data_IF_860299847591
#
_entry.id   IF_860299847591
#
_cell.length_a   1.000
_cell.length_b   1.000
_cell.length_c   1.000
_cell.angle_alpha   90.00
_cell.angle_beta   90.00
_cell.angle_gamma   90.00
#
_symmetry.space_group_name_H-M   'P 1'
#
loop_
_entity.id
_entity.type
_entity.pdbx_description
1 polymer ?
#
# COMPACT_ATOMS: atom_id res chain seq x y z
N UNK A 1 -27.67 -16.17 -33.93
CA UNK A 1 -27.95 -14.82 -32.70
C UNK A 1 -26.82 -14.76 -31.71
N UNK A 2 -25.73 -14.28 -31.98
CA UNK A 2 -25.11 -14.54 -30.94
C UNK A 2 -25.24 -13.64 -29.62
N UNK A 3 -25.23 -14.46 -28.52
CA UNK A 3 -25.78 -13.28 -27.39
C UNK A 3 -24.54 -12.82 -26.69
N UNK A 4 -24.62 -11.20 -26.96
CA UNK A 4 -23.71 -10.34 -26.62
C UNK A 4 -23.59 -10.55 -24.96
N UNK A 5 -22.29 -11.52 -24.46
CA UNK A 5 -21.89 -11.12 -23.68
C UNK A 5 -21.49 -9.74 -23.03
N UNK A 6 -22.53 -9.40 -22.28
CA UNK A 6 -22.48 -8.18 -21.28
C UNK A 6 -20.61 -7.98 -20.73
N UNK A 7 -19.76 -7.81 -21.05
CA UNK A 7 -18.61 -7.38 -20.20
C UNK A 7 -19.08 -6.64 -18.73
N UNK A 8 -18.89 -7.89 -18.35
CA UNK A 8 -19.05 -7.75 -16.44
C UNK A 8 -18.03 -6.36 -15.94
N UNK A 9 -18.54 -5.11 -15.66
CA UNK A 9 -17.36 -4.55 -15.23
C UNK A 9 -16.24 -4.85 -14.40
N UNK A 10 -15.27 -4.46 -14.31
CA UNK A 10 -14.24 -4.37 -13.50
C UNK A 10 -14.78 -3.70 -12.48
N UNK A 11 -13.98 -4.47 -10.93
CA UNK A 11 -13.84 -3.95 -9.60
C UNK A 11 -13.45 -2.38 -9.18
N UNK A 12 -12.81 -1.99 -10.30
CA UNK A 12 -12.18 -0.45 -10.29
C UNK A 12 -12.94 -0.16 -10.98
N UNK A 13 -13.82 -0.38 -12.09
CA UNK A 13 -14.79 0.32 -12.87
C UNK A 13 -15.84 0.92 -11.44
N UNK A 14 -16.85 -0.12 -11.26
CA UNK A 14 -17.16 -0.01 -10.46
C UNK A 14 -17.07 1.26 -9.17
N UNK A 15 -16.08 1.17 -8.54
CA UNK A 15 -16.02 1.87 -7.25
C UNK A 15 -15.48 3.26 -8.48
N UNK A 16 -15.21 3.36 -9.31
CA UNK A 16 -14.89 5.02 -10.33
C UNK A 16 -16.61 5.78 -10.23
N UNK A 17 -17.38 4.27 -11.03
CA UNK A 17 -18.62 4.75 -10.90
C UNK A 17 -19.52 5.25 -9.79
N UNK A 18 -19.21 4.62 -8.80
CA UNK A 18 -19.46 4.74 -7.39
C UNK A 18 -19.22 6.12 -6.71
N UNK A 19 -17.75 6.55 -6.58
CA UNK A 19 -17.45 7.64 -6.48
C UNK A 19 -18.09 8.87 -7.33
N UNK A 20 -18.24 8.79 -8.67
CA UNK A 20 -18.41 10.02 -9.32
C UNK A 20 -19.63 10.26 -9.20
N UNK A 21 -20.48 8.97 -8.84
CA UNK A 21 -21.93 9.18 -8.73
C UNK A 21 -22.41 9.57 -7.32
N UNK A 22 -21.67 9.37 -6.32
CA UNK A 22 -21.57 9.95 -5.04
C UNK A 22 -21.26 11.65 -4.87
N UNK A 23 -20.07 11.47 -5.59
CA UNK A 23 -19.90 13.14 -5.41
C UNK A 23 -20.84 14.09 -6.79
N UNK A 24 -21.38 13.45 -7.36
CA UNK A 24 -22.59 14.30 -8.11
C UNK A 24 -23.83 14.13 -7.29
N UNK A 25 -24.40 12.76 -6.59
CA UNK A 25 -25.34 13.20 -5.88
C UNK A 25 -25.27 13.74 -4.64
N UNK A 26 -23.84 14.02 -3.96
CA UNK A 26 -23.97 14.71 -2.73
C UNK A 26 -23.86 16.39 -3.01
N UNK A 27 -23.13 16.88 -4.34
CA UNK A 27 -23.46 17.66 -4.82
C UNK A 27 -24.86 18.53 -5.06
N UNK A 28 -25.42 17.55 -5.76
CA UNK A 28 -26.84 17.49 -6.28
C UNK A 28 -27.76 17.89 -4.74
N UNK A 29 -27.93 17.06 -3.94
CA UNK A 29 -28.71 17.27 -2.40
C UNK A 29 -28.33 18.63 -1.85
N UNK A 30 -26.41 18.92 -1.99
CA UNK A 30 -26.30 20.30 -1.12
C UNK A 30 -27.04 21.65 -2.01
N UNK A 31 -26.88 21.52 -3.48
CA UNK A 31 -27.03 22.65 -3.88
C UNK A 31 -29.20 22.99 -4.33
N UNK A 32 -29.51 21.38 -4.18
CA UNK A 32 -30.65 21.74 -4.63
C UNK A 32 -31.93 22.27 -3.27
N UNK A 33 -31.24 21.33 -2.07
CA UNK A 33 -31.85 21.56 -0.90
C UNK A 33 -30.75 21.78 0.32
N UNK A 34 -30.48 23.32 -0.21
CA UNK A 34 -29.38 23.79 1.18
C UNK A 34 -30.26 23.70 2.57
N UNK A 35 -29.28 23.18 3.62
CA UNK A 35 -30.11 23.74 4.89
C UNK A 35 -31.01 22.76 4.97
N UNK A 36 -31.50 21.51 4.39
CA UNK A 36 -32.04 20.55 5.20
C UNK A 36 -32.04 19.61 5.98
N UNK A 37 -33.15 19.58 7.16
CA UNK A 37 -32.66 18.84 7.99
C UNK A 37 -33.15 17.51 8.14
N UNK A 38 -33.94 17.27 7.36
CA UNK A 38 -34.21 15.93 6.54
C UNK A 38 -32.84 15.55 5.91
N UNK A 39 -32.56 16.19 5.18
CA UNK A 39 -31.63 15.76 4.16
C UNK A 39 -30.07 15.46 5.24
N UNK A 40 -29.93 16.29 6.19
CA UNK A 40 -29.17 16.01 7.33
C UNK A 40 -29.40 15.34 7.92
N UNK A 41 -30.30 14.70 8.61
CA UNK A 41 -30.44 13.57 9.64
C UNK A 41 -30.90 12.18 9.20
N UNK A 42 -31.84 12.12 7.99
CA UNK A 42 -31.96 11.03 7.38
C UNK A 42 -30.97 10.67 6.30
N UNK A 43 -30.61 11.35 5.36
CA UNK A 43 -29.56 10.96 4.33
C UNK A 43 -28.04 10.81 4.13
N UNK A 44 -27.55 12.18 5.37
CA UNK A 44 -26.07 12.63 5.50
C UNK A 44 -25.61 11.73 6.98
N UNK A 45 -26.05 11.73 8.00
CA UNK A 45 -26.00 11.19 9.35
C UNK A 45 -26.98 9.73 9.36
N UNK A 46 -27.76 9.11 8.34
CA UNK A 46 -28.47 8.65 8.74
C UNK A 46 -28.02 7.19 7.43
N UNK A 47 -28.49 7.57 6.57
CA UNK A 47 -28.20 6.12 5.21
C UNK A 47 -26.32 6.12 4.98
N UNK A 48 -26.02 7.61 4.40
CA UNK A 48 -24.68 7.43 3.95
C UNK A 48 -23.61 7.11 5.09
N UNK A 49 -23.57 7.88 6.17
CA UNK A 49 -22.80 7.52 7.82
C UNK A 49 -22.88 6.14 7.97
N UNK A 50 -23.95 5.53 8.02
CA UNK A 50 -24.03 4.43 8.15
C UNK A 50 -23.18 3.16 7.37
N UNK A 51 -23.48 3.04 5.79
CA UNK A 51 -22.59 2.49 4.66
C UNK A 51 -21.47 2.22 4.70
N UNK A 52 -21.42 4.08 5.14
CA UNK A 52 -19.80 4.57 5.03
C UNK A 52 -19.15 3.99 6.12
N UNK A 53 -19.62 3.77 7.28
CA UNK A 53 -18.66 3.78 8.85
C UNK A 53 -18.67 2.17 8.72
N UNK A 54 -19.55 1.29 8.16
CA UNK A 54 -19.85 -0.44 8.51
C UNK A 54 -18.63 -0.48 7.19
N UNK A 55 -18.49 0.17 6.20
CA UNK A 55 -17.49 -0.16 4.81
C UNK A 55 -15.86 0.24 5.97
N UNK A 56 -16.22 1.26 6.66
CA UNK A 56 -14.63 1.90 7.31
C UNK A 56 -14.21 0.71 8.44
N UNK A 57 -15.61 0.14 9.26
CA UNK A 57 -15.03 -0.76 10.46
C UNK A 57 -14.91 -2.25 9.61
N UNK A 58 -15.06 -2.84 8.67
CA UNK A 58 -14.62 -3.63 8.06
C UNK A 58 -13.45 -3.49 7.38
N UNK A 59 -12.32 -2.36 7.09
CA UNK A 59 -11.34 -2.25 6.83
C UNK A 59 -10.36 -2.33 7.97
N UNK A 60 -11.10 -1.70 8.89
CA UNK A 60 -9.98 -1.77 10.45
C UNK A 60 -10.17 -3.13 10.94
N UNK A 61 -11.42 -3.65 10.74
CA UNK A 61 -11.47 -5.30 11.53
C UNK A 61 -9.85 -6.20 11.10
N UNK A 62 -10.28 -5.77 9.73
CA UNK A 62 -8.77 -7.08 8.98
C UNK A 62 -7.52 -6.91 9.23
N UNK A 63 -6.85 -5.47 10.18
CA UNK A 63 -5.68 -4.17 10.50
C UNK A 63 -5.01 -5.52 10.96
N UNK A 64 -5.04 -6.15 12.16
CA UNK A 64 -4.92 -6.83 13.14
C UNK A 64 -4.50 -8.32 12.53
N UNK A 65 -5.08 -9.23 11.74
CA UNK A 65 -4.89 -10.54 12.01
C UNK A 65 -4.42 -10.03 10.18
N UNK A 66 -4.47 -9.57 9.55
CA UNK A 66 -3.70 -9.27 8.34
C UNK A 66 -2.22 -9.44 8.48
N UNK A 67 -1.77 -8.22 9.51
CA UNK A 67 -0.61 -8.15 9.53
C UNK A 67 0.29 -9.10 10.43
N UNK A 68 -0.22 -9.39 11.48
CA UNK A 68 -0.14 -10.60 12.31
C UNK A 68 0.57 -11.92 11.04
N UNK A 69 -0.40 -12.56 10.37
CA UNK A 69 -0.83 -14.02 9.27
C UNK A 69 0.87 -13.09 8.66
N UNK A 70 0.50 -12.50 7.82
CA UNK A 70 1.74 -11.87 6.46
C UNK A 70 2.94 -11.62 6.68
N UNK A 71 3.18 -11.35 8.17
CA UNK A 71 4.75 -10.84 9.03
C UNK A 71 5.03 -12.46 9.55
N UNK A 72 4.34 -12.34 9.97
CA UNK A 72 4.76 -14.40 9.97
C UNK A 72 5.04 -15.01 9.02
N UNK A 73 4.32 -15.04 8.01
CA UNK A 73 4.21 -15.98 6.55
C UNK A 73 5.97 -15.28 5.89
N UNK A 74 5.48 -14.23 5.79
CA UNK A 74 7.21 -13.06 5.26
C UNK A 74 8.28 -13.77 6.41
N UNK A 75 8.72 -13.70 6.94
CA UNK A 75 9.79 -13.80 7.94
C UNK A 75 9.81 -15.36 7.72
N UNK A 76 8.48 -16.06 8.24
CA UNK A 76 8.93 -17.64 8.25
C UNK A 76 9.36 -18.56 6.95
N UNK A 77 9.24 -17.56 5.72
CA UNK A 77 9.85 -18.38 4.36
C UNK A 77 11.18 -18.26 4.14
N UNK A 78 11.88 -17.74 5.18
CA UNK A 78 13.53 -17.04 5.13
C UNK A 78 14.29 -18.61 5.59
N UNK A 79 13.73 -20.03 5.31
CA UNK A 79 13.95 -21.85 5.94
C UNK A 79 15.36 -21.91 5.75
N UNK A 80 16.30 -20.85 5.23
CA UNK A 80 17.77 -21.61 4.80
C UNK A 80 18.96 -20.96 5.06
N UNK A 81 19.09 -20.55 6.36
CA UNK A 81 20.27 -19.22 6.51
C UNK A 81 21.66 -19.33 5.76
N UNK A 82 21.94 -20.54 5.61
CA UNK A 82 22.85 -21.03 5.34
C UNK A 82 23.36 -20.68 3.56
N UNK A 83 22.30 -20.70 2.74
CA UNK A 83 22.29 -20.50 1.31
C UNK A 83 21.57 -19.25 1.11
N UNK A 84 20.50 -18.68 1.98
CA UNK A 84 20.32 -17.77 1.80
C UNK A 84 20.08 -16.51 2.37
N UNK A 85 21.12 -16.36 3.96
CA UNK A 85 21.34 -15.28 4.36
C UNK A 85 21.73 -14.32 3.61
N UNK A 86 22.22 -14.31 2.96
CA UNK A 86 23.06 -13.05 2.19
C UNK A 86 22.50 -12.71 1.13
N UNK A 87 21.69 -13.58 0.04
CA UNK A 87 20.76 -13.02 -0.74
C UNK A 87 19.37 -12.34 -0.04
N UNK A 88 19.01 -13.04 0.95
CA UNK A 88 18.07 -12.40 1.52
C UNK A 88 18.31 -11.11 2.68
N UNK A 89 19.04 -10.97 2.91
CA UNK A 89 19.97 -9.71 4.17
C UNK A 89 19.26 -8.21 3.25
N UNK A 90 20.39 -8.99 1.69
CA UNK A 90 20.66 -7.50 1.44
C UNK A 90 19.53 -7.03 0.79
N UNK A 91 18.67 -8.07 0.25
CA UNK A 91 17.12 -8.06 -0.26
C UNK A 91 16.37 -7.09 0.51
N UNK A 92 16.08 -7.85 1.59
CA UNK A 92 15.39 -7.19 3.20
C UNK A 92 16.30 -5.83 3.39
N UNK A 93 17.79 -5.51 3.14
CA UNK A 93 18.12 -4.16 3.70
C UNK A 93 17.63 -2.98 2.41
N UNK A 94 17.97 -3.95 1.30
CA UNK A 94 17.80 -2.64 -0.03
C UNK A 94 16.15 -2.15 0.56
N UNK A 95 15.37 -3.13 0.61
CA UNK A 95 13.76 -2.80 0.50
C UNK A 95 13.33 -1.27 1.92
N UNK A 96 14.08 -2.11 2.51
CA UNK A 96 13.62 -1.20 4.18
C UNK A 96 14.48 0.00 3.98
N UNK A 97 15.95 0.49 3.16
CA UNK A 97 16.23 1.37 3.07
C UNK A 97 15.64 2.54 1.83
N UNK A 98 14.90 1.36 0.74
CA UNK A 98 14.08 2.30 -0.48
C UNK A 98 12.93 2.65 0.47
N UNK A 99 12.24 1.95 1.61
CA UNK A 99 11.09 2.64 1.92
C UNK A 99 11.17 3.97 2.59
N UNK A 100 12.53 3.84 3.31
CA UNK A 100 12.67 4.44 4.39
C UNK A 100 12.75 6.44 3.48
N UNK A 101 13.57 5.72 2.31
CA UNK A 101 13.72 7.17 1.26
C UNK A 101 11.88 7.25 0.87
N UNK A 102 11.80 6.54 0.70
CA UNK A 102 10.57 6.72 -0.36
C UNK A 102 9.62 7.60 0.46
N UNK A 103 9.33 7.26 2.13
CA UNK A 103 8.04 8.04 3.04
C UNK A 103 9.03 9.15 3.65
N UNK A 104 10.54 9.20 3.54
CA UNK A 104 11.21 10.38 4.33
C UNK A 104 11.02 11.81 2.55
N UNK A 105 11.00 11.50 1.45
CA UNK A 105 10.74 12.85 0.33
C UNK A 105 9.41 13.06 0.46
N UNK A 106 8.50 11.91 0.32
CA UNK A 106 7.15 11.96 0.92
C UNK A 106 6.29 13.19 1.75
N UNK A 107 7.25 12.66 3.31
CA UNK A 107 6.77 13.63 3.81
C UNK A 107 7.59 14.92 4.16
N UNK A 108 8.42 15.24 3.40
CA UNK A 108 9.28 16.26 3.10
C UNK A 108 8.25 16.98 2.15
N UNK A 109 7.83 16.69 0.87
CA UNK A 109 7.42 17.17 -0.49
C UNK A 109 5.82 17.73 0.16
N UNK A 110 5.47 16.82 1.52
CA UNK A 110 4.03 16.76 1.89
C UNK A 110 4.19 17.91 2.85
N UNK A 111 5.10 18.50 3.52
CA UNK A 111 5.35 19.70 4.59
C UNK A 111 5.43 20.43 3.55
N UNK A 112 6.34 20.82 2.53
CA UNK A 112 6.54 21.90 1.71
C UNK A 112 5.12 22.57 0.97
N UNK A 113 4.39 21.64 0.33
CA UNK A 113 3.60 21.78 -0.65
C UNK A 113 2.43 21.90 0.51
N UNK A 114 2.20 21.82 2.14
CA UNK A 114 1.04 22.14 2.21
C UNK A 114 -0.30 21.17 1.93
N UNK A 115 -0.62 20.52 1.05
CA UNK A 115 -1.59 19.70 0.77
C UNK A 115 -3.05 19.94 1.64
N UNK A 116 -2.97 20.14 3.14
CA UNK A 116 -4.38 20.41 3.70
C UNK A 116 -4.47 21.87 4.21
N UNK A 117 -5.77 22.04 4.54
CA UNK A 117 -6.49 23.51 4.68
C UNK A 117 -6.74 23.38 6.62
N UNK A 118 -6.20 24.16 7.51
CA UNK A 118 -6.65 24.59 8.67
C UNK A 118 -7.79 25.05 8.84
N UNK A 119 -8.94 25.40 7.75
CA UNK A 119 -9.67 26.20 7.95
C UNK A 119 -11.41 25.31 7.71
N UNK A 120 -10.27 23.91 8.09
CA UNK A 120 -11.82 22.67 7.51
C UNK A 120 -12.16 22.31 9.56
N UNK A 121 -11.33 22.98 10.62
CA UNK A 121 -11.66 23.01 12.17
C UNK A 121 -12.61 23.56 12.00
N UNK A 122 -13.14 24.50 11.42
CA UNK A 122 -14.30 25.42 11.90
C UNK A 122 -15.67 24.63 11.84
N UNK A 123 -16.36 23.22 11.64
CA UNK A 123 -17.39 22.34 11.43
C UNK A 123 -17.34 21.35 12.35
N UNK A 124 -16.59 21.65 13.70
CA UNK A 124 -17.25 20.73 14.74
C UNK A 124 -16.15 19.98 15.00
N UNK A 125 -14.94 19.98 14.39
CA UNK A 125 -13.80 18.90 14.61
C UNK A 125 -13.13 19.18 15.25
N UNK A 126 -13.23 19.28 16.86
CA UNK A 126 -12.52 19.42 18.02
C UNK A 126 -11.82 18.11 18.25
N UNK A 127 -10.69 17.93 17.72
CA UNK A 127 -9.63 16.57 18.26
C UNK A 127 -9.06 16.94 19.29
N UNK A 128 -8.91 15.87 20.15
CA UNK A 128 -7.82 16.19 21.22
C UNK A 128 -6.81 15.19 20.51
N UNK A 129 -5.81 15.23 20.43
CA UNK A 129 -4.73 14.29 20.12
C UNK A 129 -4.31 14.22 21.32
N UNK A 130 -4.14 12.82 22.01
CA UNK A 130 -3.22 12.05 22.26
C UNK A 130 -1.79 12.72 22.65
N UNK A 131 -1.43 12.94 23.70
CA UNK A 131 0.22 13.04 23.65
C UNK A 131 0.78 11.95 23.02
N UNK A 132 1.78 11.44 22.16
CA UNK A 132 2.26 10.67 21.56
C UNK A 132 3.27 10.51 22.41
N UNK A 133 3.39 9.21 22.84
CA UNK A 133 4.38 8.76 23.89
C UNK A 133 6.30 9.09 23.58
N UNK A 134 6.63 9.22 24.36
CA UNK A 134 8.26 9.80 23.97
C UNK A 134 9.18 8.39 23.48
N UNK A 135 10.54 8.65 22.60
CA UNK A 135 11.05 7.76 21.68
C UNK A 135 11.61 6.68 22.58
N UNK A 136 11.96 7.18 24.09
CA UNK A 136 12.63 6.09 24.67
C UNK A 136 10.96 4.90 25.25
N UNK A 137 9.95 5.92 25.69
CA UNK A 137 8.67 4.64 25.64
C UNK A 137 8.66 3.64 24.87
N UNK A 138 8.74 4.44 23.17
CA UNK A 138 8.50 3.44 21.93
C UNK A 138 9.46 2.56 21.76
N UNK A 139 10.78 2.85 22.51
CA UNK A 139 11.93 1.19 22.89
C UNK A 139 11.83 0.75 23.64
N UNK A 140 11.43 1.52 24.66
CA UNK A 140 10.98 -0.17 25.91
C UNK A 140 9.75 -0.94 25.61
N UNK A 141 8.48 0.21 24.58
CA UNK A 141 7.13 -0.75 24.72
C UNK A 141 7.39 -1.61 23.57
N UNK A 142 8.36 -1.33 22.85
CA UNK A 142 8.54 -2.11 21.50
C UNK A 142 7.88 -3.82 21.17
N UNK A 143 9.02 -3.93 22.90
CA UNK A 143 8.54 -5.44 23.07
C UNK A 143 7.59 -6.10 23.87
N UNK A 144 5.74 -6.60 23.66
CA UNK A 144 4.71 -6.73 24.09
C UNK A 144 5.28 -7.51 25.47
N UNK A 145 4.61 -7.34 26.83
CA UNK A 145 4.65 -7.95 27.98
C UNK A 145 3.65 -9.43 27.65
N UNK A 146 2.53 -8.68 26.20
CA UNK A 146 1.70 -9.30 26.03
C UNK A 146 1.16 -9.66 25.11
N UNK A 147 1.29 -10.34 23.72
CA UNK A 147 1.32 -10.37 22.38
C UNK A 147 -0.29 -10.36 22.44
N UNK A 148 -1.33 -11.03 22.94
CA UNK A 148 -2.17 -11.03 23.14
C UNK A 148 -2.77 -9.59 22.99
N UNK A 149 -2.83 -9.30 24.20
CA UNK A 149 -3.03 -7.94 24.91
C UNK A 149 -3.30 -7.17 23.88
N UNK A 150 -1.71 -7.46 22.34
CA UNK A 150 -0.89 -6.38 22.02
C UNK A 150 -1.65 -6.20 20.36
N UNK A 151 -2.93 -7.56 20.42
CA UNK A 151 -3.33 -7.90 19.31
C UNK A 151 -4.91 -6.74 19.72
N UNK A 152 -5.37 -7.09 20.84
CA UNK A 152 -6.87 -6.80 21.05
C UNK A 152 -6.77 -5.24 21.14
N UNK A 153 -5.20 -4.14 21.65
CA UNK A 153 -5.22 -2.85 21.77
C UNK A 153 -5.12 -2.63 20.35
N UNK A 154 -4.28 -3.41 19.68
CA UNK A 154 -3.79 -2.50 18.19
C UNK A 154 -2.64 -2.04 18.25
N UNK A 155 -1.59 -2.34 19.35
CA UNK A 155 -0.32 -1.89 19.41
C UNK A 155 0.95 -2.63 18.66
N UNK A 156 0.39 -1.53 17.24
CA UNK A 156 0.97 -2.48 16.19
C UNK A 156 2.61 -2.53 16.06
N UNK A 157 3.50 -1.83 16.32
CA UNK A 157 4.32 -1.82 17.03
C UNK A 157 5.03 -3.04 17.53
N UNK A 158 4.55 -3.29 18.37
CA UNK A 158 4.23 -4.46 19.90
C UNK A 158 4.10 -5.60 18.39
N UNK A 159 3.08 -5.90 18.16
CA UNK A 159 2.19 -6.88 17.13
C UNK A 159 3.25 -7.20 15.81
N UNK A 160 4.19 -6.13 15.30
CA UNK A 160 5.07 -5.97 14.48
C UNK A 160 6.58 -7.03 14.72
N UNK A 161 6.72 -6.75 16.14
CA UNK A 161 8.26 -7.45 16.76
C UNK A 161 8.29 -8.67 16.91
N UNK A 162 6.89 -8.91 17.37
CA UNK A 162 6.04 -10.37 18.06
C UNK A 162 6.11 -11.03 16.62
N UNK A 163 5.54 -10.63 15.29
CA UNK A 163 5.17 -11.79 14.54
C UNK A 163 6.45 -11.70 13.56
N UNK A 164 7.56 -10.89 13.48
CA UNK A 164 8.90 -10.90 13.32
C UNK A 164 9.64 -12.12 13.84
N UNK A 165 9.61 -11.74 15.29
CA UNK A 165 10.63 -12.89 16.07
C UNK A 165 9.67 -14.10 15.70
N UNK A 166 8.75 -14.13 15.68
CA UNK A 166 8.08 -15.55 16.10
C UNK A 166 8.10 -16.41 14.49
N UNK A 167 8.15 -15.46 13.50
CA UNK A 167 8.63 -16.42 11.89
C UNK A 167 9.78 -16.82 11.60
N UNK A 168 10.40 -15.71 12.34
CA UNK A 168 11.79 -16.60 12.45
C UNK A 168 12.27 -17.30 13.13
N UNK A 169 11.55 -17.64 14.62
CA UNK A 169 11.44 -18.87 15.26
C UNK A 169 11.05 -20.27 14.12
N UNK A 170 9.87 -19.97 13.92
CA UNK A 170 9.53 -20.83 12.74
C UNK A 170 10.24 -21.02 11.99
N UNK A 171 10.96 -20.15 11.16
CA UNK A 171 12.09 -20.78 9.87
C UNK A 171 13.12 -21.84 10.75
N UNK A 172 13.65 -21.38 11.92
CA UNK A 172 14.80 -22.34 12.54
C UNK A 172 14.18 -23.58 13.18
N UNK A 173 13.06 -24.18 13.38
CA UNK A 173 13.13 -25.29 14.10
C UNK A 173 13.00 -26.56 13.20
N UNK A 174 12.85 -26.61 11.81
CA UNK A 174 13.03 -27.19 10.79
C UNK A 174 11.55 -27.99 10.29
N UNK A 175 11.68 -29.59 10.94
CA UNK A 175 9.96 -30.03 9.95
C UNK A 175 8.97 -29.21 10.94
N UNK A 176 8.96 -28.67 12.15
CA UNK A 176 7.83 -28.69 13.16
C UNK A 176 7.51 -27.36 12.36
N UNK A 177 8.72 -26.75 11.86
CA UNK A 177 9.07 -25.15 11.37
C UNK A 177 7.63 -25.11 10.52
N UNK A 178 8.38 -26.07 9.39
CA UNK A 178 7.92 -26.03 7.92
C UNK A 178 5.80 -26.41 8.13
N UNK A 179 5.53 -27.20 9.00
CA UNK A 179 3.99 -27.22 9.33
C UNK A 179 3.56 -25.70 9.71
N UNK A 180 3.98 -25.17 10.83
CA UNK A 180 3.42 -24.13 11.13
C UNK A 180 3.16 -23.11 10.01
N UNK A 181 4.65 -23.21 9.45
CA UNK A 181 4.36 -21.99 8.28
C UNK A 181 3.32 -22.25 7.40
N UNK A 182 3.32 -23.79 7.18
CA UNK A 182 2.30 -24.07 5.53
C UNK A 182 0.84 -24.02 6.21
N UNK A 183 0.81 -24.06 7.83
CA UNK A 183 -0.80 -23.19 8.38
C UNK A 183 -1.04 -22.02 8.22
N UNK A 184 0.28 -21.06 8.91
CA UNK A 184 0.01 -19.95 8.40
C UNK A 184 -0.12 -19.52 6.83
N UNK A 185 0.28 -19.98 6.28
CA UNK A 185 0.21 -19.42 4.38
C UNK A 185 -1.05 -19.72 4.08
N UNK A 186 -2.01 -21.61 4.43
CA UNK A 186 -3.24 -21.35 4.60
C UNK A 186 -4.13 -20.22 5.11
N UNK A 187 -3.87 -19.68 6.06
CA UNK A 187 -4.57 -18.78 6.94
C UNK A 187 -4.38 -17.22 6.14
N UNK A 188 -3.47 -17.02 5.77
CA UNK A 188 -3.32 -15.59 5.17
C UNK A 188 -3.95 -16.16 3.72
N UNK A 189 -4.31 -17.16 2.91
CA UNK A 189 -5.06 -17.22 2.19
C UNK A 189 -6.60 -16.66 2.28
N UNK A 190 -6.63 -17.21 3.59
CA UNK A 190 -8.35 -17.00 3.95
C UNK A 190 -8.46 -15.55 4.06
N UNK A 191 -7.52 -15.34 5.25
CA UNK A 191 -7.24 -13.56 5.24
C UNK A 191 -7.67 -12.91 4.06
N UNK A 192 -7.05 -13.18 2.88
CA UNK A 192 -7.56 -12.46 1.70
C UNK A 192 -8.35 -12.56 0.46
N UNK A 193 -9.13 -13.59 1.12
CA UNK A 193 -10.19 -14.06 0.38
C UNK A 193 -11.29 -12.70 1.12
N UNK A 194 -11.17 -12.92 2.81
CA UNK A 194 -12.24 -11.64 3.61
C UNK A 194 -11.88 -10.45 3.25
N UNK A 195 -10.80 -10.15 2.48
CA UNK A 195 -10.21 -8.95 2.35
C UNK A 195 -10.76 -8.86 0.39
N UNK A 196 -10.80 -9.52 -0.02
CA UNK A 196 -11.56 -9.47 -1.38
C UNK A 196 -13.34 -9.39 -1.18
N UNK A 197 -13.74 -9.89 -0.31
CA UNK A 197 -15.42 -9.76 -0.14
C UNK A 197 -15.54 -8.45 0.73
N UNK A 198 -14.84 -7.69 1.76
CA UNK A 198 -14.50 -6.75 1.80
C UNK A 198 -14.92 -5.77 0.79
N UNK A 199 -13.75 -5.70 -0.32
CA UNK A 199 -13.97 -4.62 -1.43
C UNK A 199 -14.53 -4.93 -2.60
N UNK A 200 -15.47 -6.29 -2.16
CA UNK A 200 -16.90 -6.06 -3.47
C UNK A 200 -17.96 -5.18 -2.79
N UNK A 201 -17.74 -5.15 -1.06
CA UNK A 201 -18.97 -3.43 -0.83
C UNK A 201 -18.32 -2.36 -0.92
N UNK A 202 -16.87 -2.35 -1.70
CA UNK A 202 -16.41 -0.82 -1.75
C UNK A 202 -16.93 -0.07 -2.90
N UNK A 203 -17.79 -0.20 -3.86
CA UNK A 203 -18.13 0.27 -4.52
C UNK A 203 -19.31 1.22 -3.78
N UNK A 204 -20.29 0.97 -3.31
CA UNK A 204 -21.39 1.31 -2.10
C UNK A 204 -20.60 2.63 -0.77
N UNK A 205 -19.47 1.54 -0.20
CA UNK A 205 -18.64 2.65 1.03
C UNK A 205 -18.40 3.54 0.21
N UNK A 206 -17.53 3.59 -0.93
CA UNK A 206 -17.33 4.87 -1.37
C UNK A 206 -18.09 5.77 -2.04
N UNK A 207 -19.15 5.04 -2.65
CA UNK A 207 -19.86 5.75 -2.87
C UNK A 207 -20.74 6.72 -1.97
N UNK A 208 -20.91 5.76 -0.85
CA UNK A 208 -21.61 6.72 0.64
C UNK A 208 -20.39 8.07 1.07
N UNK A 209 -19.31 7.25 1.54
CA UNK A 209 -18.33 8.20 1.93
C UNK A 209 -18.20 9.58 0.88
N UNK A 210 -18.41 9.66 -0.49
CA UNK A 210 -18.50 10.85 -1.40
C UNK A 210 -19.20 11.72 -1.19
N UNK A 211 -20.39 10.85 -1.48
CA UNK A 211 -21.60 11.76 -1.29
C UNK A 211 -22.15 12.47 -0.41
N UNK A 212 -22.04 11.78 1.36
CA UNK A 212 -21.36 12.32 2.38
C UNK A 212 -20.62 13.54 2.28
N UNK A 213 -19.47 13.41 1.70
CA UNK A 213 -18.10 13.96 1.95
C UNK A 213 -19.22 15.20 1.06
N UNK A 214 -19.06 15.04 -0.13
CA UNK A 214 -19.68 15.99 -1.08
C UNK A 214 -21.02 16.91 -0.46
N UNK A 215 -21.71 16.20 0.20
CA UNK A 215 -22.70 16.93 0.71
C UNK A 215 -22.07 17.79 2.50
N UNK A 216 -21.56 17.82 2.89
CA UNK A 216 -21.19 17.95 4.41
C UNK A 216 -19.82 19.13 3.81
N UNK A 217 -19.11 18.97 3.13
CA UNK A 217 -17.47 19.55 3.31
C UNK A 217 -17.16 20.74 1.75
N UNK A 218 -17.12 21.53 2.31
CA UNK A 218 -16.83 22.82 1.28
C UNK A 218 -16.20 23.07 0.08
N UNK A 219 -16.34 23.58 -0.79
CA UNK A 219 -15.32 23.53 -1.70
C UNK A 219 -13.81 23.40 -1.71
N UNK A 220 -13.73 24.29 -0.79
CA UNK A 220 -12.09 24.13 -0.37
C UNK A 220 -11.76 23.00 0.31
N UNK A 221 -12.44 21.85 0.75
CA UNK A 221 -12.04 20.61 1.24
C UNK A 221 -11.71 20.01 0.16
N UNK A 222 -12.51 20.05 -0.89
CA UNK A 222 -12.57 19.44 -2.16
C UNK A 222 -11.15 19.61 -2.84
N UNK A 223 -11.28 20.80 -2.73
CA UNK A 223 -9.42 21.55 -3.18
C UNK A 223 -8.57 20.47 -2.56
N UNK A 224 -8.22 20.79 -1.40
CA UNK A 224 -7.81 19.94 -0.61
C UNK A 224 -7.22 18.64 -0.76
N UNK A 225 -8.49 17.61 -1.25
CA UNK A 225 -8.44 16.53 -1.65
C UNK A 225 -8.04 16.17 -2.71
N UNK A 226 -7.30 16.44 -4.02
CA UNK A 226 -7.74 17.33 -5.08
C UNK A 226 -5.85 17.67 -5.28
N UNK A 227 -5.64 19.01 -4.24
CA UNK A 227 -4.22 19.04 -4.26
C UNK A 227 -3.64 17.67 -3.39
N UNK A 228 -3.95 16.69 -2.64
CA UNK A 228 -3.76 15.91 -2.02
C UNK A 228 -3.33 14.53 -3.55
N UNK A 229 -4.18 14.40 -3.69
CA UNK A 229 -4.16 13.29 -4.75
C UNK A 229 -2.84 13.78 -5.86
N UNK A 230 -2.72 14.88 -6.32
CA UNK A 230 -1.38 15.45 -7.23
C UNK A 230 0.09 15.52 -6.29
N UNK A 231 -0.34 15.47 -5.47
CA UNK A 231 0.60 15.49 -4.28
C UNK A 231 1.78 13.83 -4.10
N UNK A 232 0.41 13.08 -3.91
CA UNK A 232 0.83 12.12 -3.78
C UNK A 232 1.47 11.24 -4.97
N UNK A 233 0.57 11.62 -6.42
CA UNK A 233 0.66 10.72 -7.45
C UNK A 233 2.25 11.96 -8.09
N UNK A 234 2.74 13.03 -7.85
CA UNK A 234 3.95 13.54 -8.08
C UNK A 234 4.75 12.71 -7.13
N UNK A 235 4.85 12.59 -6.18
CA UNK A 235 6.07 11.99 -5.76
C UNK A 235 6.02 10.32 -6.14
N UNK A 236 4.83 9.46 -6.17
CA UNK A 236 5.00 8.00 -6.78
C UNK A 236 5.95 8.44 -8.02
N UNK A 237 5.31 9.52 -8.93
CA UNK A 237 6.38 9.20 -10.35
C UNK A 237 7.68 9.78 -9.95
N UNK A 238 8.16 10.85 -9.30
CA UNK A 238 9.77 11.03 -8.92
C UNK A 238 10.27 9.79 -8.50
N UNK A 239 9.30 9.12 -7.50
CA UNK A 239 10.17 7.64 -6.72
C UNK A 239 10.83 6.77 -8.10
N UNK A 240 9.10 6.19 -8.74
CA UNK A 240 9.32 5.18 -9.66
C UNK A 240 10.11 5.93 -10.97
N UNK A 241 10.21 7.04 -10.97
CA UNK A 241 11.13 7.42 -12.19
C UNK A 241 12.36 8.18 -12.41
N UNK A 242 12.74 8.48 -11.39
CA UNK A 242 13.74 8.88 -10.58
C UNK A 242 14.76 8.67 -9.57
N UNK A 243 14.00 8.22 -8.45
CA UNK A 243 14.42 7.20 -7.41
C UNK A 243 15.14 6.15 -7.97
N UNK A 244 14.17 5.21 -7.84
CA UNK A 244 14.44 3.66 -8.59
C UNK A 244 15.50 3.47 -9.53
N UNK A 245 15.33 4.70 -11.19
CA UNK A 245 16.51 4.74 -12.04
C UNK A 245 17.88 4.94 -11.26
N UNK A 246 17.80 5.94 -10.24
CA UNK A 246 18.89 6.68 -9.55
C UNK A 246 20.04 5.41 -9.04
N UNK A 247 18.98 4.64 -8.22
CA UNK A 247 19.68 3.85 -7.80
C UNK A 247 20.11 2.65 -8.39
N UNK A 248 19.47 2.25 -9.62
CA UNK A 248 20.08 1.38 -10.22
C UNK A 248 20.86 1.73 -11.11
N UNK A 249 21.06 2.85 -11.53
CA UNK A 249 22.06 3.78 -12.18
C UNK A 249 23.47 3.76 -10.96
N UNK A 250 23.23 4.19 -10.16
CA UNK A 250 24.55 4.09 -9.25
C UNK A 250 24.91 2.54 -8.44
N UNK A 251 24.31 1.60 -8.15
CA UNK A 251 24.39 0.26 -8.03
C UNK A 251 25.05 -0.71 -8.91
N UNK A 252 24.43 -0.23 -10.05
CA UNK A 252 24.84 -1.36 -11.49
C UNK A 252 25.63 -1.04 -12.44
N UNK A 253 25.37 0.38 -12.77
CA UNK A 253 25.80 1.13 -13.41
C UNK A 253 25.34 1.21 -15.10
N UNK A 254 23.91 0.25 -15.22
CA UNK A 254 23.14 -0.03 -15.77
C UNK A 254 22.67 1.24 -16.81
N UNK A 255 21.84 1.07 -17.92
CA UNK A 255 21.16 2.12 -18.16
C UNK A 255 19.31 1.94 -18.13
N UNK A 256 18.99 2.69 -17.27
CA UNK A 256 17.38 2.79 -16.42
C UNK A 256 16.53 3.01 -17.91
N UNK A 257 17.04 3.70 -18.41
CA UNK A 257 15.90 3.76 -19.66
C UNK A 257 15.78 2.49 -20.38
N UNK A 258 16.83 1.89 -20.61
CA UNK A 258 16.25 0.21 -21.07
C UNK A 258 15.94 -0.49 -19.92
N UNK A 259 15.55 -0.37 -18.60
CA UNK A 259 14.82 -1.08 -17.51
C UNK A 259 13.25 -0.51 -17.65
N UNK A 260 13.67 0.63 -18.03
CA UNK A 260 11.91 1.28 -17.80
C UNK A 260 10.76 0.92 -18.98
N UNK A 261 11.89 0.87 -20.48
CA UNK A 261 11.43 0.38 -20.84
C UNK A 261 11.05 -1.18 -21.64
N UNK A 262 11.28 -1.96 -21.09
CA UNK A 262 11.21 -3.18 -20.88
C UNK A 262 10.45 -3.78 -20.01
N UNK A 263 10.29 -2.98 -18.17
CA UNK A 263 8.88 -3.36 -17.35
C UNK A 263 7.88 -2.17 -17.93
N UNK A 264 7.94 -1.58 -19.42
CA UNK A 264 6.40 -0.96 -19.62
C UNK A 264 4.93 -2.12 -19.17
N UNK A 265 5.22 -3.32 -20.12
CA UNK A 265 4.12 -4.00 -19.83
C UNK A 265 3.55 -4.39 -18.86
N UNK A 266 4.81 -5.30 -17.97
CA UNK A 266 4.56 -5.19 -16.39
C UNK A 266 3.63 -4.26 -15.32
N UNK A 267 4.59 -3.21 -16.05
CA UNK A 267 3.95 -1.94 -14.96
C UNK A 267 2.74 -1.45 -15.00
N UNK A 268 2.11 -1.65 -16.93
CA UNK A 268 1.08 -1.64 -17.62
C UNK A 268 -0.70 -2.86 -16.52
N UNK A 269 0.08 -3.62 -16.11
CA UNK A 269 -0.46 -4.59 -16.28
C UNK A 269 -0.93 -4.90 -14.73
N UNK A 270 0.23 -4.34 -13.37
CA UNK A 270 0.84 -3.82 -11.96
C UNK A 270 -0.57 -2.84 -11.49
N UNK A 271 -0.82 -1.59 -12.89
CA UNK A 271 -1.16 -0.77 -12.43
C UNK A 271 -2.50 -0.92 -12.97
N UNK A 272 -3.48 -1.82 -13.95
CA UNK A 272 -4.56 -2.18 -13.58
C UNK A 272 -4.97 -3.75 -12.96
N UNK A 273 -4.30 -3.85 -12.51
CA UNK A 273 -4.58 -4.96 -11.15
C UNK A 273 -4.76 -4.41 -9.87
N UNK A 274 -3.99 -3.24 -9.83
CA UNK A 274 -3.76 -3.16 -8.62
C UNK A 274 -3.27 -3.81 -7.27
N UNK A 275 -2.56 -5.23 -7.96
CA UNK A 275 -1.99 -5.81 -7.13
C UNK A 275 -0.42 -6.26 -7.59
N UNK A 276 0.24 -6.46 -6.48
CA UNK A 276 1.87 -7.10 -6.81
C UNK A 276 1.94 -8.35 -6.59
N UNK A 277 0.96 -9.09 -6.19
CA UNK A 277 0.99 -10.73 -5.98
C UNK A 277 0.05 -11.02 -7.83
N UNK A 278 -0.64 -10.15 -7.99
CA UNK A 278 -1.71 -11.10 -9.31
C UNK A 278 -0.72 -10.30 -10.60
N UNK A 279 0.50 -9.56 -10.66
CA UNK A 279 1.64 -9.45 -11.59
C UNK A 279 2.95 -9.87 -11.44
N UNK A 280 3.24 -11.00 -10.07
CA UNK A 280 3.98 -11.68 -9.57
C UNK A 280 4.45 -12.36 -10.84
N UNK A 281 3.58 -13.47 -11.94
CA UNK A 281 3.96 -14.23 -12.90
C UNK A 281 4.77 -13.39 -13.89
N UNK A 282 3.95 -12.49 -14.28
CA UNK A 282 4.66 -11.51 -15.16
C UNK A 282 5.74 -10.72 -14.60
N UNK A 283 5.95 -10.48 -13.52
CA UNK A 283 6.89 -9.86 -13.22
C UNK A 283 8.49 -10.62 -13.36
N UNK A 284 8.30 -12.11 -12.59
CA UNK A 284 9.57 -12.98 -12.73
C UNK A 284 9.69 -13.56 -14.78
N UNK A 285 8.72 -13.32 -15.37
CA UNK A 285 9.07 -13.78 -16.48
C UNK A 285 9.81 -12.79 -17.28
N UNK A 286 9.47 -11.52 -16.95
CA UNK A 286 9.88 -10.18 -17.90
C UNK A 286 11.49 -9.78 -16.93
N UNK A 287 11.62 -10.47 -15.37
CA UNK A 287 13.20 -10.78 -14.65
C UNK A 287 13.99 -11.26 -15.80
N UNK A 288 13.83 -12.62 -16.22
CA UNK A 288 14.09 -13.33 -16.46
C UNK A 288 14.30 -13.30 -17.64
N UNK A 289 13.68 -13.36 -18.45
CA UNK A 289 13.88 -13.57 -20.02
C UNK A 289 13.99 -12.01 -21.20
N UNK A 290 13.60 -10.62 -20.13
CA UNK A 290 13.62 -9.31 -20.57
C UNK A 290 14.80 -8.96 -20.05
N UNK A 291 15.11 -9.18 -18.37
CA UNK A 291 16.46 -7.99 -17.82
C UNK A 291 17.34 -9.01 -17.38
N UNK A 292 17.30 -10.47 -17.75
CA UNK A 292 18.85 -11.04 -17.52
C UNK A 292 19.15 -11.49 -15.94
N UNK A 293 18.09 -11.47 -15.26
CA UNK A 293 18.10 -12.15 -13.80
C UNK A 293 17.85 -13.64 -14.55
N UNK A 294 19.07 -14.52 -13.22
CA UNK A 294 18.97 -15.97 -12.59
C UNK A 294 17.73 -16.09 -11.86
N UNK A 295 17.06 -17.27 -12.61
CA UNK A 295 15.89 -17.84 -12.03
C UNK A 295 16.18 -17.73 -10.58
N UNK A 296 17.04 -18.37 -9.96
CA UNK A 296 17.22 -18.47 -8.46
C UNK A 296 17.23 -17.03 -7.63
N UNK A 297 17.30 -15.71 -8.43
CA UNK A 297 17.68 -14.48 -7.49
C UNK A 297 15.94 -14.10 -8.14
N UNK A 298 15.50 -14.38 -9.39
CA UNK A 298 14.22 -13.56 -9.63
C UNK A 298 12.97 -14.02 -8.54
N UNK A 299 13.00 -15.27 -8.72
CA UNK A 299 12.32 -16.47 -8.08
C UNK A 299 12.07 -16.59 -6.20
N UNK A 300 12.91 -15.51 -5.66
CA UNK A 300 13.20 -15.26 -4.04
C UNK A 300 12.95 -14.12 -4.05
N UNK A 301 13.60 -13.00 -5.10
CA UNK A 301 13.18 -11.38 -4.41
C UNK A 301 12.08 -11.05 -4.94
N UNK A 302 11.65 -11.63 -6.23
CA UNK A 302 10.32 -11.23 -6.13
C UNK A 302 9.04 -11.34 -5.44
N UNK A 303 8.60 -12.23 -4.97
CA UNK A 303 7.90 -12.98 -4.11
C UNK A 303 8.07 -12.29 -2.80
N UNK A 304 9.31 -12.01 -2.50
CA UNK A 304 9.44 -11.61 -1.32
C UNK A 304 8.94 -10.14 -1.16
N UNK A 305 9.79 -9.27 -2.18
CA UNK A 305 9.44 -8.23 -2.94
C UNK A 305 7.51 -7.87 -2.88
N UNK A 306 7.27 -8.58 -3.06
CA UNK A 306 5.37 -8.09 -3.74
C UNK A 306 4.20 -7.89 -2.55
N UNK A 307 5.24 -8.69 -0.86
CA UNK A 307 5.04 -8.19 0.65
C UNK A 307 5.57 -7.54 1.43
N UNK A 308 6.79 -7.47 1.16
CA UNK A 308 7.65 -6.27 1.84
C UNK A 308 8.03 -4.97 1.25
N UNK A 309 8.31 -4.73 -0.04
CA UNK A 309 8.55 -3.80 -0.34
C UNK A 309 7.11 -2.81 -0.95
N UNK A 310 6.64 -2.26 -0.43
CA UNK A 310 5.36 -1.09 -0.62
C UNK A 310 5.74 -0.13 -0.37
N UNK A 311 6.86 0.68 -1.22
CA UNK A 311 7.22 2.01 -0.75
C UNK A 311 6.41 3.46 -1.60
N UNK A 312 5.73 2.58 -2.55
CA UNK A 312 4.24 3.56 -2.97
C UNK A 312 3.07 3.55 -1.82
N UNK A 313 3.15 2.53 -1.43
CA UNK A 313 2.26 2.76 0.31
C UNK A 313 2.71 3.45 1.05
N UNK A 314 4.05 3.30 0.96
CA UNK A 314 4.44 4.11 2.87
C UNK A 314 4.93 5.64 1.88
N UNK A 315 5.01 6.09 0.52
CA UNK A 315 4.73 7.27 -0.04
C UNK A 315 3.38 7.57 0.41
N UNK A 316 2.25 7.25 -0.16
CA UNK A 316 0.38 7.66 0.50
C UNK A 316 0.64 7.82 1.83
N UNK A 317 0.89 6.76 2.90
CA UNK A 317 0.99 6.76 3.77
C UNK A 317 1.94 8.27 4.58
N UNK A 318 2.75 8.65 3.96
CA UNK A 318 3.51 9.40 4.38
C UNK A 318 2.93 11.06 4.22
N UNK A 319 2.53 11.42 3.11
CA UNK A 319 1.28 12.00 3.15
C UNK A 319 0.21 12.56 3.45
N UNK A 320 -0.60 11.29 3.09
CA UNK A 320 -1.46 10.93 3.99
C UNK A 320 -1.68 11.94 5.42
N UNK A 321 -0.69 11.25 6.29
CA UNK A 321 -0.44 11.57 7.66
C UNK A 321 -0.16 13.10 7.89
N UNK A 322 0.35 13.52 7.14
CA UNK A 322 1.12 15.39 6.99
C UNK A 322 -0.59 16.00 6.31
N UNK A 323 -1.31 15.64 5.33
CA UNK A 323 -2.55 16.04 5.16
C UNK A 323 -3.49 15.73 6.54
N UNK A 324 -3.53 14.94 7.03
CA UNK A 324 -4.72 14.48 7.87
C UNK A 324 -4.43 15.30 9.11
N UNK A 325 -3.13 15.37 9.39
CA UNK A 325 -2.31 16.37 10.79
C UNK A 325 -2.77 17.91 10.27
N UNK A 326 -3.21 18.40 9.04
CA UNK A 326 -3.30 19.87 8.55
C UNK A 326 -4.20 20.04 8.54
N UNK A 327 -5.47 19.17 8.58
CA UNK A 327 -6.88 19.29 8.14
C UNK A 327 -7.39 19.36 9.86
N UNK A 328 -6.76 18.57 10.65
CA UNK A 328 -7.34 18.46 11.94
C UNK A 328 -6.90 19.58 12.52
N UNK A 329 -5.97 20.66 11.87
CA UNK A 329 -4.93 21.34 12.48
C UNK A 329 -4.10 20.67 13.88
N UNK A 330 -3.75 19.73 13.51
CA UNK A 330 -2.57 18.88 14.85
C UNK A 330 -1.79 19.26 13.93
N UNK A 331 -0.33 19.73 14.74
CA UNK A 331 0.67 20.11 14.82
C UNK A 331 1.71 18.54 15.25
N UNK A 332 2.17 17.90 13.58
CA UNK A 332 2.96 17.09 14.12
C UNK A 332 4.44 17.42 14.59
N UNK A 333 5.08 16.88 15.83
CA UNK A 333 6.58 17.28 15.93
C UNK A 333 7.09 16.41 15.03
N UNK A 334 8.90 16.82 14.55
CA UNK A 334 9.74 15.98 13.92
C UNK A 334 9.57 14.32 15.08
N UNK A 335 9.72 14.40 15.78
CA UNK A 335 8.97 13.34 16.62
C UNK A 335 8.38 12.02 16.24
N UNK A 336 7.32 12.90 15.83
CA UNK A 336 6.01 11.89 15.19
C UNK A 336 6.41 11.35 13.88
N UNK A 337 6.74 12.76 12.91
CA UNK A 337 7.02 11.81 11.78
C UNK A 337 8.22 11.08 11.87
N UNK A 338 8.82 11.61 12.62
CA UNK A 338 10.23 9.90 12.67
C UNK A 338 9.75 8.81 13.67
N UNK A 339 8.97 8.77 14.33
CA UNK A 339 7.64 7.65 14.62
C UNK A 339 7.04 6.80 13.59
N UNK A 340 6.57 7.95 12.37
CA UNK A 340 5.40 7.49 11.05
C UNK A 340 6.93 6.70 10.18
N UNK A 341 7.72 7.63 10.08
CA UNK A 341 9.22 6.72 9.11
C UNK A 341 9.13 5.54 9.69
N UNK A 342 9.19 5.43 10.72
CA UNK A 342 9.75 3.46 11.39
C UNK A 342 8.48 2.73 11.21
N UNK A 343 7.52 3.28 12.07
CA UNK A 343 6.48 2.50 11.73
C UNK A 343 5.60 2.42 10.17
N UNK A 344 5.91 3.22 9.26
CA UNK A 344 5.43 2.99 8.22
C UNK A 344 6.00 1.64 7.43
N UNK A 345 7.83 2.70 7.77
CA UNK A 345 8.66 1.07 6.95
C UNK A 345 8.62 -0.07 8.02
N UNK A 346 8.23 -0.26 8.85
CA UNK A 346 8.24 -1.44 9.89
C UNK A 346 6.71 -2.27 9.32
N UNK A 347 5.98 -1.78 8.95
CA UNK A 347 4.61 -1.95 8.72
C UNK A 347 4.01 -1.97 7.06
N UNK A 348 5.19 -1.76 6.53
CA UNK A 348 5.76 -2.37 5.09
C UNK A 348 5.64 -3.56 4.65
N UNK A 349 6.51 -3.96 5.67
CA UNK A 349 6.97 -5.77 5.90
C UNK A 349 5.69 -6.28 5.91
N UNK A 350 5.14 -7.35 5.13
CA UNK A 350 3.84 -7.98 5.80
C UNK A 350 2.75 -7.17 5.32
N UNK A 351 2.75 -5.87 4.64
CA UNK A 351 1.47 -5.65 3.81
C UNK A 351 1.37 -6.68 2.54
N UNK A 352 0.18 -7.11 2.13
CA UNK A 352 -0.89 -8.09 1.72
C UNK A 352 -0.44 -7.24 0.08
N UNK A 353 -0.17 -7.80 -1.08
CA UNK A 353 0.11 -6.77 -2.15
C UNK A 353 -0.84 -7.22 -3.50
N UNK A 354 -2.45 -6.62 -2.39
CA UNK A 354 -3.87 -6.45 -3.07
C UNK A 354 -4.37 -5.44 -2.77
N UNK A 355 -5.39 -4.99 -3.80
CA UNK A 355 -6.34 -3.96 -3.88
C UNK A 355 -6.64 -3.54 -2.30
N UNK A 356 -6.36 -1.91 -1.95
CA UNK A 356 -6.88 -1.33 -0.77
C UNK A 356 -6.68 -1.50 0.36
N UNK A 357 -5.25 -2.85 0.65
CA UNK A 357 -4.56 -3.08 2.06
C UNK A 357 -3.63 -1.05 2.69
N UNK A 358 -3.27 -0.68 1.74
CA UNK A 358 -2.80 0.70 1.60
C UNK A 358 -3.37 1.26 3.00
N UNK A 359 -4.87 1.41 2.58
CA UNK A 359 -5.56 2.28 3.64
C UNK A 359 -5.69 1.44 5.06
N UNK A 360 -5.77 0.14 4.58
CA UNK A 360 -6.04 -0.43 6.29
C UNK A 360 -4.70 -0.08 7.04
N UNK A 361 -3.53 -0.43 6.48
CA UNK A 361 -2.48 -0.02 6.81
C UNK A 361 -2.43 1.43 7.23
N UNK A 362 -2.91 2.36 6.99
CA UNK A 362 -2.74 4.06 7.04
C UNK A 362 -3.42 3.83 8.60
N UNK A 363 -4.60 3.39 8.62
CA UNK A 363 -5.06 3.71 10.21
C UNK A 363 -4.19 3.52 11.14
N UNK A 364 -3.07 2.13 11.35
CA UNK A 364 -2.27 2.01 12.14
C UNK A 364 -1.08 2.98 11.91
N UNK A 365 -0.65 3.94 10.86
CA UNK A 365 0.07 4.72 11.11
C UNK A 365 -0.48 6.27 11.49
N UNK A 366 -1.49 6.22 11.75
CA UNK A 366 -2.79 7.57 12.09
C UNK A 366 -2.47 7.61 13.21
N UNK A 367 -3.36 6.16 13.81
CA UNK A 367 -3.07 6.00 15.44
C UNK A 367 -2.13 6.17 16.49
N UNK A 368 -1.02 6.00 15.69
CA UNK A 368 0.39 5.77 16.29
C UNK A 368 0.82 7.31 16.64
N UNK A 369 0.52 8.29 15.40
CA UNK A 369 0.82 9.53 16.00
C UNK A 369 -0.50 10.11 16.75
N UNK A 370 -1.84 9.50 17.24
CA UNK A 370 -2.38 10.30 17.90
C UNK A 370 -3.37 10.84 17.20
N UNK A 371 -3.54 10.53 15.55
CA UNK A 371 -4.41 11.20 14.45
C UNK A 371 -5.66 10.54 14.37
N UNK A 372 -7.22 11.03 13.95
CA UNK A 372 -8.03 10.41 13.83
C UNK A 372 -8.10 9.43 12.56
N UNK A 373 -8.73 8.26 12.64
CA UNK A 373 -8.74 7.16 11.82
C UNK A 373 -9.40 7.60 10.86
N UNK A 374 -10.74 8.56 11.03
CA UNK A 374 -11.86 8.67 10.68
C UNK A 374 -11.28 10.09 9.16
N UNK A 375 -10.15 10.45 9.06
CA UNK A 375 -9.80 11.30 8.45
C UNK A 375 -9.30 10.49 7.31
N UNK A 376 -9.68 9.03 7.12
CA UNK A 376 -9.09 8.63 5.85
C UNK A 376 -10.45 8.02 5.36
N UNK A 377 -11.49 9.03 5.32
CA UNK A 377 -12.76 9.33 4.94
C UNK A 377 -12.69 10.19 3.36
N UNK A 378 -11.79 11.03 4.27
CA UNK A 378 -11.34 12.16 3.47
C UNK A 378 -10.47 12.32 1.57
N UNK A 379 -10.02 10.82 1.83
CA UNK A 379 -8.84 10.75 0.69
C UNK A 379 -9.10 9.16 0.29
N UNK A 380 -10.20 8.28 0.72
CA UNK A 380 -10.85 6.92 0.17
C UNK A 380 -11.22 7.00 -1.12
N UNK A 381 -12.27 8.21 -1.36
CA UNK A 381 -12.42 8.45 -2.84
C UNK A 381 -11.40 8.41 -3.72
N UNK A 382 -10.48 8.90 -3.73
CA UNK A 382 -8.81 9.57 -4.49
C UNK A 382 -7.77 8.48 -4.45
N UNK A 383 -8.16 7.66 -3.37
CA UNK A 383 -6.96 6.45 -3.13
C UNK A 383 -7.35 5.57 -4.27
N UNK A 384 -8.28 4.83 -4.66
CA UNK A 384 -8.40 4.28 -5.79
C UNK A 384 -7.29 4.10 -7.03
N UNK A 385 -7.34 5.44 -7.20
CA UNK A 385 -6.64 5.74 -8.43
C UNK A 385 -5.36 6.01 -7.49
N UNK A 386 -4.70 6.07 -6.92
CA UNK A 386 -3.60 6.35 -5.97
C UNK A 386 -2.96 4.99 -6.19
N UNK A 387 -3.55 4.14 -5.81
CA UNK A 387 -3.65 2.49 -5.72
C UNK A 387 -2.98 1.77 -6.73
N UNK A 388 -3.80 2.23 -7.75
CA UNK A 388 -3.59 1.60 -9.09
C UNK A 388 -1.42 1.89 -9.56
N UNK A 389 -1.53 3.28 -9.28
CA UNK A 389 0.29 3.90 -9.51
C UNK A 389 1.22 3.18 -8.16
N UNK A 390 0.32 3.10 -7.16
CA UNK A 390 0.99 2.55 -6.15
C UNK A 390 1.71 1.71 -6.26
N UNK A 391 0.87 0.25 -6.79
CA UNK A 391 1.09 -0.83 -7.37
C UNK A 391 2.47 -1.14 -8.27
N UNK A 392 1.87 -0.03 -9.75
CA UNK A 392 2.84 -0.14 -10.59
C UNK A 392 4.36 0.36 -9.98
N UNK A 393 4.23 1.23 -9.06
CA UNK A 393 5.95 1.70 -8.18
C UNK A 393 6.14 0.72 -7.80
N UNK A 394 5.23 -0.35 -6.70
CA UNK A 394 5.94 -1.32 -6.28
C UNK A 394 6.44 -2.42 -6.63
N UNK A 395 6.23 -2.76 -7.93
CA UNK A 395 6.61 -3.77 -9.08
C UNK A 395 7.84 -3.74 -9.35
N UNK A 396 7.93 -1.81 -9.70
CA UNK A 396 9.10 -1.34 -10.49
C UNK A 396 10.18 -1.11 -9.53
N UNK A 397 9.98 -1.48 -8.07
CA UNK A 397 10.86 -1.22 -6.88
C UNK A 397 11.08 -2.98 -6.98
N UNK A 398 10.41 -3.74 -6.72
CA UNK A 398 10.72 -4.83 -6.99
C UNK A 398 11.99 -5.40 -7.98
N UNK A 399 11.39 -5.24 -9.18
CA UNK A 399 12.14 -5.15 -9.94
C UNK A 399 13.64 -4.35 -10.26
N UNK A 400 13.30 -3.27 -9.59
CA UNK A 400 14.85 -3.32 -9.38
C UNK A 400 15.98 -3.73 -8.22
N UNK A 401 15.71 -4.00 -7.47
CA UNK A 401 15.96 -4.60 -5.96
C UNK A 401 16.56 -5.78 -7.09
N UNK A 402 15.61 -6.55 -7.27
CA UNK A 402 16.12 -7.99 -8.12
C UNK A 402 17.51 -7.82 -8.75
N UNK A 403 17.68 -6.84 -9.46
CA UNK A 403 18.44 -6.40 -10.93
C UNK A 403 19.64 -5.79 -9.76
N UNK A 404 19.45 -5.24 -9.25
CA UNK A 404 20.80 -4.89 -8.39
C UNK A 404 21.41 -6.21 -7.38
N UNK A 405 20.06 -6.50 -7.06
CA UNK A 405 20.94 -7.86 -6.10
C UNK A 405 21.43 -8.87 -7.39
N UNK A 406 20.66 -9.59 -8.16
CA UNK A 406 21.39 -10.38 -9.24
C UNK A 406 22.79 -10.08 -9.82
N UNK A 407 22.80 -8.95 -9.99
CA UNK A 407 24.25 -8.27 -10.53
C UNK A 407 25.22 -8.13 -8.99
N UNK A 408 25.07 -7.90 -8.27
CA UNK A 408 25.65 -8.14 -6.85
C UNK A 408 26.01 -9.42 -6.66
N UNK A 409 25.69 -10.40 -6.94
CA UNK A 409 25.60 -11.81 -6.77
C UNK A 409 26.38 -12.43 -7.61
N UNK A 410 26.60 -12.00 -9.23
CA UNK A 410 27.25 -12.57 -10.48
C UNK A 410 25.89 -13.28 -11.00
N UNK A 411 24.68 -13.10 -11.12
CA UNK A 411 23.83 -14.15 -11.21
C UNK A 411 23.01 -13.14 -12.07
N UNK A 412 23.36 -12.56 -13.18
CA UNK A 412 22.71 -11.47 -13.73
C UNK A 412 23.50 -11.38 -15.22
N UNK A 413 23.02 -11.64 -16.65
CA UNK A 413 23.08 -11.41 -17.59
C UNK A 413 22.91 -9.96 -18.66
N UNK A 414 23.98 -9.49 -18.89
CA UNK A 414 24.18 -8.25 -19.14
C UNK A 414 23.85 -7.92 -20.93
N UNK A 415 24.19 -9.36 -21.55
CA UNK A 415 24.23 -9.38 -22.84
C UNK A 415 22.46 -9.39 -23.04
N UNK A 416 21.44 -9.94 -22.33
CA UNK A 416 20.10 -10.33 -22.33
C UNK A 416 19.66 -8.87 -21.64
N UNK A 417 20.07 -8.06 -21.27
CA UNK A 417 19.59 -6.76 -20.28
C UNK A 417 19.94 -5.55 -21.43
N UNK A 418 20.94 -5.23 -22.00
CA UNK A 418 21.27 -4.82 -23.57
C UNK A 418 20.33 -5.13 -24.75
N UNK A 419 19.97 -6.30 -24.76
CA UNK A 419 19.62 -6.35 -26.07
C UNK A 419 17.79 -6.24 -25.80
N UNK A 420 17.36 -4.92 -26.56
CA UNK A 420 16.25 -4.42 -26.84
C UNK A 420 14.89 -5.35 -27.08
N UNK A 421 15.58 -6.52 -28.16
CA UNK A 421 14.04 -7.60 -28.86
C UNK A 421 14.01 -8.90 -27.31
N UNK A 422 14.86 -8.88 -26.22
CA UNK A 422 15.21 -9.80 -25.46
C UNK A 422 13.43 -9.91 -24.39
N UNK A 423 13.00 -11.19 -24.58
CA UNK A 423 11.77 -11.59 -24.42
C UNK A 423 10.55 -11.17 -25.11
N UNK A 424 10.84 -10.47 -26.25
CA UNK A 424 9.67 -10.15 -27.03
C UNK A 424 9.12 -11.21 -28.23
N UNK A 425 9.66 -12.44 -27.73
CA UNK A 425 9.46 -13.34 -29.23
C UNK A 425 8.89 -14.76 -28.60
N UNK A 426 8.38 -14.83 -27.24
CA UNK A 426 7.43 -15.29 -26.63
C UNK A 426 6.09 -15.01 -27.06
N UNK A 427 5.13 -15.83 -27.49
CA UNK A 427 3.90 -14.96 -28.11
C UNK A 427 3.35 -14.05 -27.25
N UNK A 428 2.80 -12.90 -28.34
CA UNK A 428 2.55 -11.66 -27.43
C UNK A 428 1.31 -12.05 -26.29
N UNK A 429 1.79 -11.21 -25.41
CA UNK A 429 0.83 -11.24 -23.95
C UNK A 429 -0.30 -11.29 -24.40
N UNK A 430 -1.31 -10.58 -25.27
CA UNK A 430 -2.67 -11.32 -25.71
C UNK A 430 -3.17 -12.97 -25.64
N UNK A 431 -2.12 -13.32 -26.38
CA UNK A 431 -2.16 -14.75 -26.86
C UNK A 431 -2.25 -15.99 -25.26
N UNK A 432 -1.79 -15.51 -24.19
CA UNK A 432 -1.17 -16.00 -22.93
C UNK A 432 -2.73 -15.98 -22.08
N UNK A 433 -3.32 -14.99 -22.03
CA UNK A 433 -4.27 -14.18 -21.44
C UNK A 433 -5.67 -15.27 -21.94
N UNK A 434 -5.66 -15.80 -23.06
CA UNK A 434 -6.65 -16.31 -23.60
C UNK A 434 -6.34 -17.59 -23.51
N UNK A 435 -5.17 -18.07 -23.18
CA UNK A 435 -4.99 -19.77 -23.22
C UNK A 435 -5.23 -20.03 -21.66
N UNK A 436 -6.42 -19.82 -20.76
CA UNK A 436 -6.94 -20.91 -19.73
C UNK A 436 -8.73 -20.45 -19.74
#
# INVERSE_FOLDING_TARGET
MALTQSKKLGLTSKILIGMGAGIILGLLLRNLFPDSSFINEYITEGFLHVIGTVFVSGLKMLVVPLVFISLVCGTSSLSDPSKLGRLGGKTIAFYLFTTAIAITVAISVAILIHPGNASLVSEGLSFNAKEAPSLSEVLINIVPTNPLQAMSEGNMLQIILFAVIFGFAISHIGERGKRVAALFNDLNEVIMRVVTLIMQLAPYGVFALMAKLALTLGLETFSSVVKYFFVVLGVLLIHGFIVYPSLLKIFTGLNPFTFIRKMRDVQLFAFSTASSNATLPVTIEAAEHRLGVDNKVASFTLPLGATINMDGTAIMQGVATVFIAQVYGVDLTITDYTMVVVTATLASIGTAGVPGVGLIMLAMVLNQVGLPVEGIALIIGVDRLLDMVRTAVNVTGDTVATVIIAKSENEFNEVVYNDTQAGKTAGSFNAQLHAK
#
